data_IF_976593691556
#
_entry.id   IF_976593691556
#
_cell.length_a   1.000
_cell.length_b   1.000
_cell.length_c   1.000
_cell.angle_alpha   90.00
_cell.angle_beta   90.00
_cell.angle_gamma   90.00
#
_symmetry.space_group_name_H-M   'P 1'
#
loop_
_entity.id
_entity.type
_entity.pdbx_description
1 polymer ?
#
# COMPACT_ATOMS: atom_id res chain seq x y z
N UNK A 1 -71.21 -39.62 1.67
CA UNK A 1 -71.08 -38.64 0.66
C UNK A 1 -69.83 -37.85 1.09
N UNK A 2 -68.98 -38.51 0.44
CA UNK A 2 -67.40 -37.71 0.88
C UNK A 2 -67.15 -36.59 0.91
N UNK A 3 -66.81 -35.71 1.67
CA UNK A 3 -66.53 -34.18 2.09
C UNK A 3 -65.16 -33.77 0.99
N UNK A 4 -65.85 -32.81 0.02
CA UNK A 4 -65.26 -32.59 -0.53
C UNK A 4 -64.29 -31.00 -0.20
N UNK A 5 -64.05 -30.75 0.83
CA UNK A 5 -63.27 -29.13 1.58
C UNK A 5 -62.03 -29.88 1.61
N UNK A 6 -61.82 -30.87 1.94
CA UNK A 6 -60.29 -31.20 2.34
C UNK A 6 -58.73 -31.74 1.20
N UNK A 7 -59.61 -31.76 0.13
CA UNK A 7 -59.07 -31.61 -1.43
C UNK A 7 -58.87 -30.24 -1.56
N UNK A 8 -59.99 -29.42 -1.22
CA UNK A 8 -59.24 -27.74 -1.83
C UNK A 8 -58.19 -26.98 -1.63
N UNK A 9 -58.49 -27.71 -0.08
CA UNK A 9 -56.98 -27.07 1.12
C UNK A 9 -55.73 -27.12 0.80
N UNK A 10 -55.79 -28.64 0.66
CA UNK A 10 -54.09 -30.01 -0.23
C UNK A 10 -53.99 -29.13 -1.07
N UNK A 11 -54.90 -28.35 -2.06
CA UNK A 11 -54.26 -28.77 -3.70
C UNK A 11 -54.36 -26.76 -3.66
N UNK A 12 -54.49 -26.00 -2.27
CA UNK A 12 -54.27 -24.57 -2.44
C UNK A 12 -52.74 -24.86 -1.94
N UNK A 13 -52.58 -25.32 -1.04
CA UNK A 13 -51.58 -25.42 -0.68
C UNK A 13 -50.03 -25.77 -1.14
N UNK A 14 -50.59 -26.69 -1.66
CA UNK A 14 -49.43 -27.08 -3.07
C UNK A 14 -49.43 -26.32 -4.13
N UNK A 15 -50.42 -25.69 -4.81
CA UNK A 15 -50.33 -24.15 -6.03
C UNK A 15 -49.17 -23.30 -4.93
N UNK A 16 -49.60 -23.06 -3.62
CA UNK A 16 -48.73 -21.84 -3.17
C UNK A 16 -47.09 -22.44 -3.27
N UNK A 17 -46.91 -23.89 -2.60
CA UNK A 17 -45.39 -24.21 -2.61
C UNK A 17 -44.71 -24.16 -3.90
N UNK A 18 -45.03 -24.87 -4.72
CA UNK A 18 -44.83 -24.55 -6.36
C UNK A 18 -44.46 -23.11 -6.84
N UNK A 19 -45.34 -22.34 -6.81
CA UNK A 19 -45.30 -20.87 -6.81
C UNK A 19 -44.09 -20.15 -6.14
N UNK A 20 -43.92 -20.74 -4.85
CA UNK A 20 -42.71 -20.23 -4.36
C UNK A 20 -41.22 -20.69 -4.28
N UNK A 21 -41.42 -21.76 -4.97
CA UNK A 21 -39.99 -22.30 -5.24
C UNK A 21 -39.59 -21.81 -6.86
N UNK A 22 -40.46 -21.03 -7.54
CA UNK A 22 -39.77 -20.54 -8.48
C UNK A 22 -38.92 -19.43 -8.68
N UNK A 23 -39.02 -18.87 -7.23
CA UNK A 23 -38.31 -17.06 -7.00
C UNK A 23 -37.21 -17.16 -6.01
N UNK A 24 -36.70 -18.78 -5.81
CA UNK A 24 -35.75 -19.09 -5.17
C UNK A 24 -34.81 -19.41 -5.83
N UNK A 25 -34.21 -18.38 -6.63
CA UNK A 25 -32.32 -18.44 -6.41
C UNK A 25 -31.68 -19.31 -7.71
N UNK A 26 -31.86 -19.41 -9.02
CA UNK A 26 -30.87 -19.12 -9.69
C UNK A 26 -30.93 -17.73 -10.37
N UNK A 27 -30.62 -16.47 -10.20
CA UNK A 27 -29.80 -15.87 -11.17
C UNK A 27 -29.41 -16.79 -12.26
N UNK A 28 -30.03 -16.76 -13.08
CA UNK A 28 -29.46 -17.22 -14.54
C UNK A 28 -29.42 -15.97 -15.59
N UNK A 29 -28.05 -15.56 -14.40
CA UNK A 29 -27.82 -14.10 -15.47
C UNK A 29 -27.71 -14.29 -16.92
N UNK A 30 -28.22 -14.01 -17.92
CA UNK A 30 -27.98 -13.85 -19.18
C UNK A 30 -27.13 -12.65 -19.76
N UNK A 31 -25.91 -13.55 -19.06
CA UNK A 31 -24.63 -12.83 -19.56
C UNK A 31 -23.72 -14.20 -20.26
N UNK A 32 -23.27 -13.44 -21.55
CA UNK A 32 -22.35 -14.22 -22.43
C UNK A 32 -21.55 -14.37 -21.39
N UNK A 33 -20.80 -15.60 -21.02
CA UNK A 33 -19.83 -16.07 -20.08
C UNK A 33 -18.59 -15.47 -20.80
N UNK A 34 -17.92 -14.86 -19.56
CA UNK A 34 -16.46 -14.31 -20.21
C UNK A 34 -15.39 -15.63 -20.32
N UNK A 35 -14.44 -15.34 -21.07
CA UNK A 35 -13.11 -15.97 -20.92
C UNK A 35 -12.60 -16.22 -19.30
N UNK A 36 -12.46 -17.27 -18.66
CA UNK A 36 -11.70 -17.54 -17.66
C UNK A 36 -12.36 -17.44 -16.63
N UNK A 37 -11.97 -16.70 -15.52
CA UNK A 37 -12.48 -16.78 -14.02
C UNK A 37 -13.28 -15.44 -14.20
N UNK A 38 -13.63 -14.66 -14.98
CA UNK A 38 -14.96 -13.81 -14.91
C UNK A 38 -16.18 -14.14 -15.18
N UNK A 39 -17.19 -13.74 -13.94
CA UNK A 39 -18.67 -14.23 -14.18
C UNK A 39 -19.56 -13.65 -15.05
N UNK A 40 -19.39 -12.23 -16.10
CA UNK A 40 -19.57 -11.73 -16.80
C UNK A 40 -18.99 -11.00 -17.79
N UNK A 41 -18.91 -11.29 -19.44
CA UNK A 41 -18.17 -10.74 -20.41
C UNK A 41 -18.66 -9.22 -20.67
N UNK A 42 -18.23 -7.79 -20.37
CA UNK A 42 -18.43 -7.04 -21.18
C UNK A 42 -18.93 -7.11 -22.56
N UNK A 43 -19.79 -7.25 -23.09
CA UNK A 43 -20.24 -6.55 -24.60
C UNK A 43 -20.16 -5.51 -24.69
N UNK A 44 -18.51 -5.53 -25.01
CA UNK A 44 -17.88 -3.99 -26.24
C UNK A 44 -17.66 -4.67 -27.66
N UNK A 45 -19.38 -4.05 -28.11
CA UNK A 45 -18.75 -3.78 -29.91
C UNK A 45 -17.79 -3.81 -30.28
N UNK A 46 -17.57 -2.56 -30.05
CA UNK A 46 -16.18 -1.82 -30.51
C UNK A 46 -14.80 -2.23 -30.10
N UNK A 47 -14.16 -3.28 -30.16
CA UNK A 47 -13.38 -4.03 -29.33
C UNK A 47 -12.00 -3.51 -30.06
N UNK A 48 -12.02 -2.98 -31.32
CA UNK A 48 -10.72 -2.27 -31.92
C UNK A 48 -9.76 -1.19 -31.84
N UNK A 49 -10.01 -0.60 -30.74
CA UNK A 49 -9.86 0.42 -29.98
C UNK A 49 -9.50 -0.03 -28.35
N UNK A 50 -10.18 -1.14 -28.07
CA UNK A 50 -10.18 -1.29 -26.45
C UNK A 50 -8.83 -2.24 -26.38
N UNK A 51 -8.89 -3.30 -27.32
CA UNK A 51 -7.21 -4.13 -27.10
C UNK A 51 -6.61 -3.29 -28.23
N UNK A 52 -5.43 -2.56 -27.22
CA UNK A 52 -4.25 -1.99 -28.74
C UNK A 52 -3.53 -2.91 -28.93
N UNK A 53 -2.62 -2.80 -30.11
CA UNK A 53 -1.36 -3.79 -30.45
C UNK A 53 -0.12 -3.39 -29.42
N UNK A 54 -0.29 -2.01 -29.07
CA UNK A 54 1.15 -1.63 -27.96
C UNK A 54 0.63 -1.82 -26.35
N UNK A 55 1.76 -2.78 -25.59
CA UNK A 55 1.33 -3.59 -24.51
C UNK A 55 1.74 -2.17 -23.20
N UNK A 56 0.85 -2.15 -22.30
CA UNK A 56 1.01 -1.34 -21.55
C UNK A 56 1.67 -1.67 -20.60
N UNK A 57 2.43 -0.99 -19.59
CA UNK A 57 3.44 -1.22 -18.25
C UNK A 57 3.09 -2.27 -17.30
N UNK A 58 2.15 -2.50 -17.44
CA UNK A 58 2.23 -3.82 -16.31
C UNK A 58 1.38 -4.90 -17.06
N UNK A 59 0.69 -4.83 -18.25
CA UNK A 59 0.26 -5.77 -19.26
C UNK A 59 0.69 -7.17 -19.82
N UNK A 60 0.09 -7.98 -19.95
CA UNK A 60 0.32 -9.73 -19.77
C UNK A 60 1.23 -9.18 -21.33
N UNK A 61 2.17 -10.04 -21.68
CA UNK A 61 3.33 -10.12 -23.06
C UNK A 61 3.33 -11.46 -23.41
N UNK A 62 2.75 -12.06 -23.85
CA UNK A 62 2.95 -13.70 -24.13
C UNK A 62 4.06 -13.97 -24.66
N UNK A 63 4.91 -13.41 -25.16
CA UNK A 63 6.25 -13.48 -25.95
C UNK A 63 7.52 -13.86 -24.85
N UNK A 64 7.55 -13.33 -23.37
CA UNK A 64 8.72 -13.71 -22.74
C UNK A 64 8.52 -15.25 -22.03
N UNK A 65 9.63 -15.59 -21.84
CA UNK A 65 9.89 -16.83 -21.16
C UNK A 65 9.48 -16.66 -19.86
N UNK A 66 9.33 -18.17 -18.85
CA UNK A 66 8.60 -18.39 -17.70
C UNK A 66 9.43 -17.87 -16.60
N UNK A 67 10.81 -17.79 -16.82
CA UNK A 67 11.82 -17.05 -15.86
C UNK A 67 11.63 -15.50 -15.36
N UNK A 68 11.09 -15.07 -16.55
CA UNK A 68 10.79 -13.44 -16.27
C UNK A 68 9.33 -12.82 -15.95
N UNK A 69 9.36 -11.61 -15.92
CA UNK A 69 7.47 -10.76 -15.52
C UNK A 69 7.24 -11.03 -16.93
N UNK A 70 5.89 -11.26 -16.45
CA UNK A 70 4.95 -11.68 -17.96
C UNK A 70 4.81 -9.54 -18.76
N UNK A 71 4.98 -8.76 -17.79
CA UNK A 71 5.03 -7.58 -17.67
C UNK A 71 6.20 -6.73 -17.87
N UNK A 72 6.53 -5.66 -16.89
CA UNK A 72 7.62 -4.72 -16.80
C UNK A 72 9.10 -5.65 -16.95
N UNK A 73 9.89 -5.47 -17.76
CA UNK A 73 11.06 -6.22 -17.66
C UNK A 73 12.16 -5.57 -16.10
N UNK A 74 12.73 -6.45 -16.04
CA UNK A 74 13.90 -6.16 -14.90
C UNK A 74 14.75 -5.48 -15.60
N UNK A 75 15.43 -4.46 -15.69
CA UNK A 75 16.57 -3.76 -16.40
C UNK A 75 17.50 -4.19 -16.01
N UNK A 76 18.98 -4.53 -16.90
CA UNK A 76 20.06 -5.74 -16.43
C UNK A 76 21.03 -4.81 -15.07
N UNK A 77 21.34 -5.93 -14.39
CA UNK A 77 21.84 -5.41 -13.16
C UNK A 77 23.20 -4.07 -13.63
N UNK A 78 23.46 -3.08 -12.68
CA UNK A 78 24.33 -2.14 -12.27
C UNK A 78 24.06 -1.18 -14.12
N UNK A 79 23.06 -0.96 -14.21
CA UNK A 79 22.49 -0.24 -15.11
C UNK A 79 22.20 1.12 -14.73
N UNK A 80 22.78 2.13 -15.01
CA UNK A 80 22.42 3.80 -14.70
C UNK A 80 21.63 4.58 -15.60
N UNK A 81 20.47 5.62 -14.61
CA UNK A 81 19.36 6.26 -15.34
C UNK A 81 20.60 7.29 -15.86
N UNK A 82 20.18 8.17 -17.14
CA UNK A 82 20.40 9.18 -17.73
C UNK A 82 20.16 10.21 -16.48
N UNK A 83 18.92 10.15 -15.97
CA UNK A 83 18.47 11.26 -15.06
C UNK A 83 17.79 10.72 -14.35
N UNK A 84 18.13 9.72 -13.61
CA UNK A 84 17.60 9.23 -12.25
C UNK A 84 18.96 9.81 -12.12
N UNK A 85 18.31 9.86 -10.08
CA UNK A 85 18.99 10.20 -8.47
C UNK A 85 20.04 9.49 -8.60
N UNK A 86 20.89 8.90 -8.87
CA UNK A 86 22.09 7.59 -8.90
C UNK A 86 22.77 8.34 -7.01
N UNK A 87 22.71 9.56 -6.43
CA UNK A 87 23.90 10.47 -5.97
C UNK A 87 23.76 9.63 -4.24
N UNK A 88 22.71 8.72 -4.22
CA UNK A 88 22.80 8.16 -2.80
C UNK A 88 22.92 6.56 -2.87
N UNK A 89 22.88 6.01 -3.79
CA UNK A 89 22.83 4.63 -3.83
C UNK A 89 24.40 3.92 -3.69
N UNK A 90 25.51 4.80 -3.67
CA UNK A 90 26.96 4.84 -3.38
C UNK A 90 26.94 4.12 -1.63
N UNK A 91 25.76 4.43 -1.04
CA UNK A 91 25.72 4.13 0.39
C UNK A 91 24.96 2.65 0.75
N UNK A 92 25.88 1.73 0.80
CA UNK A 92 25.15 0.15 0.81
C UNK A 92 25.16 -0.06 1.97
N UNK A 93 25.93 0.59 3.08
CA UNK A 93 26.21 0.48 4.59
C UNK A 93 25.50 1.17 5.39
N UNK A 94 25.10 1.05 6.29
CA UNK A 94 24.29 1.75 7.67
C UNK A 94 25.46 3.03 7.87
N UNK A 95 27.00 2.90 8.28
CA UNK A 95 27.68 3.37 8.58
C UNK A 95 28.14 4.48 7.52
N UNK A 96 28.16 4.47 6.06
CA UNK A 96 28.10 5.05 5.57
C UNK A 96 27.08 5.92 5.13
N UNK A 97 26.04 5.34 5.13
CA UNK A 97 24.71 6.83 5.14
C UNK A 97 24.64 7.65 6.17
N UNK A 98 25.06 6.99 7.32
CA UNK A 98 24.90 7.89 8.41
C UNK A 98 25.66 9.41 8.30
N UNK A 99 26.58 9.22 7.51
CA UNK A 99 27.31 10.40 6.99
C UNK A 99 26.77 11.18 6.28
N UNK A 100 25.58 10.59 5.50
CA UNK A 100 24.70 11.59 4.46
C UNK A 100 24.15 12.75 5.60
N UNK A 101 24.37 14.00 4.82
CA UNK A 101 23.26 15.13 5.70
C UNK A 101 21.93 15.22 4.35
N UNK A 102 20.96 15.50 5.04
CA UNK A 102 19.92 15.87 4.38
C UNK A 102 19.71 17.10 3.60
N UNK A 103 19.55 16.65 2.37
CA UNK A 103 19.38 18.15 1.31
C UNK A 103 18.13 18.83 1.29
N UNK A 104 17.30 18.23 1.98
CA UNK A 104 15.83 18.46 1.94
C UNK A 104 15.72 19.69 3.45
N UNK A 105 15.61 21.14 3.24
CA UNK A 105 15.38 21.93 4.05
C UNK A 105 13.85 21.61 4.93
N UNK A 106 14.09 22.13 6.06
CA UNK A 106 13.06 22.07 6.77
C UNK A 106 12.22 23.00 6.77
N UNK A 107 11.07 23.19 5.97
CA UNK A 107 10.39 23.45 5.75
C UNK A 107 8.43 23.53 6.06
N UNK A 108 7.86 24.61 6.33
CA UNK A 108 6.16 23.91 6.27
C UNK A 108 5.85 23.12 5.47
N UNK A 109 6.53 23.38 4.01
CA UNK A 109 5.67 22.29 2.69
C UNK A 109 6.29 21.10 3.32
N UNK A 110 7.53 20.87 3.11
CA UNK A 110 8.73 19.77 3.65
C UNK A 110 8.07 18.92 4.60
N UNK A 111 7.60 19.46 5.71
CA UNK A 111 7.16 18.90 7.20
C UNK A 111 5.63 18.08 6.57
N UNK A 112 4.91 19.16 5.70
CA UNK A 112 3.47 18.90 5.77
C UNK A 112 3.30 17.48 4.40
N UNK A 113 4.22 17.66 3.61
CA UNK A 113 4.64 16.65 2.44
C UNK A 113 5.34 15.70 3.36
N UNK A 114 6.29 15.22 4.14
CA UNK A 114 6.93 14.35 5.30
C UNK A 114 5.50 13.97 5.83
N UNK A 115 5.03 14.58 6.01
CA UNK A 115 3.98 14.10 7.20
C UNK A 115 2.77 13.08 6.29
N UNK A 116 2.61 13.41 5.30
CA UNK A 116 1.59 13.18 4.31
C UNK A 116 2.05 11.58 3.87
N UNK A 117 3.13 11.82 3.27
CA UNK A 117 4.57 10.35 3.10
C UNK A 117 3.98 9.14 4.06
N UNK A 118 4.82 9.77 5.76
CA UNK A 118 4.71 8.90 6.64
C UNK A 118 3.38 8.35 7.30
N UNK A 119 2.32 8.74 7.04
CA UNK A 119 0.73 8.46 6.87
C UNK A 119 0.46 7.31 6.21
N UNK A 120 1.02 7.41 5.25
CA UNK A 120 0.66 6.54 3.81
C UNK A 120 1.29 5.57 3.77
N UNK A 121 3.03 5.81 4.33
CA UNK A 121 3.61 4.81 4.21
C UNK A 121 4.34 3.98 5.47
N UNK A 122 4.55 4.57 6.60
CA UNK A 122 4.78 4.26 8.20
C UNK A 122 3.57 4.30 8.93
N UNK A 123 2.77 4.66 9.14
CA UNK A 123 2.40 4.96 9.67
C UNK A 123 1.32 3.39 10.44
N UNK A 124 1.08 2.39 9.29
CA UNK A 124 0.38 1.53 9.19
C UNK A 124 0.64 0.53 10.55
N UNK A 125 2.77 0.60 10.38
CA UNK A 125 3.34 -0.37 11.40
C UNK A 125 3.70 0.38 12.74
N UNK A 126 4.35 1.81 12.14
CA UNK A 126 4.96 2.46 13.31
C UNK A 126 4.05 3.10 14.19
N UNK A 127 2.82 3.48 13.93
CA UNK A 127 1.49 4.36 14.50
C UNK A 127 1.61 5.92 14.20
N UNK A 128 0.41 6.87 14.13
CA UNK A 128 0.59 7.86 13.87
C UNK A 128 1.80 8.99 14.75
N UNK A 129 1.89 7.98 15.99
CA UNK A 129 2.91 8.93 16.76
C UNK A 129 3.68 7.92 17.27
N UNK A 130 4.75 7.23 15.91
CA UNK A 130 5.39 6.98 16.06
C UNK A 130 6.20 5.40 17.08
N UNK A 131 5.11 5.48 18.20
CA UNK A 131 4.84 4.71 19.60
C UNK A 131 5.28 3.02 19.01
N UNK A 132 5.05 2.23 17.58
CA UNK A 132 5.20 1.41 17.44
C UNK A 132 3.95 0.29 17.19
N UNK A 133 3.09 1.38 17.90
CA UNK A 133 1.63 0.54 17.82
C UNK A 133 0.89 0.88 16.46
N UNK A 134 1.36 0.55 15.11
CA UNK A 134 0.52 0.86 14.20
C UNK A 134 -0.44 0.03 13.89
N UNK A 135 -2.07 -0.23 12.87
CA UNK A 135 -3.05 -0.59 13.04
C UNK A 135 -2.49 -2.33 12.74
N UNK A 136 -1.89 -2.55 12.55
CA UNK A 136 -1.65 -4.41 11.60
C UNK A 136 -1.13 -4.75 13.23
N UNK A 137 0.07 -3.89 14.07
CA UNK A 137 0.60 -4.53 15.01
C UNK A 137 -0.52 -4.30 16.04
N UNK A 138 -1.18 -3.50 15.71
CA UNK A 138 -2.59 -3.53 17.06
C UNK A 138 -3.69 -4.91 16.81
N UNK A 139 -3.71 -5.18 15.76
CA UNK A 139 -4.39 -6.49 14.95
C UNK A 139 -3.63 -7.99 15.15
N UNK A 140 -1.77 -7.94 15.80
CA UNK A 140 -1.71 -8.90 16.15
C UNK A 140 -1.07 -10.13 14.98
N UNK A 141 -1.03 -8.82 13.37
CA UNK A 141 -0.42 -9.26 12.12
C UNK A 141 0.95 -9.12 12.06
N UNK A 142 1.47 -8.51 12.81
CA UNK A 142 2.71 -8.30 12.48
C UNK A 142 3.45 -7.60 14.37
N UNK A 143 4.95 -7.74 14.21
CA UNK A 143 5.40 -8.09 15.15
C UNK A 143 6.03 -6.06 15.07
N UNK A 144 5.73 -6.05 17.26
CA UNK A 144 5.89 -4.55 17.11
C UNK A 144 7.26 -3.87 16.69
N UNK A 145 7.46 -3.35 16.21
CA UNK A 145 8.62 -2.33 15.09
C UNK A 145 9.17 -1.51 16.92
N UNK A 146 10.48 -1.28 16.73
CA UNK A 146 10.78 0.00 17.73
C UNK A 146 10.15 1.52 17.46
N UNK A 147 9.67 1.75 18.48
CA UNK A 147 9.44 3.43 18.75
C UNK A 147 10.15 4.21 18.44
N UNK A 148 9.69 4.86 17.39
CA UNK A 148 10.53 5.60 16.39
C UNK A 148 11.25 7.09 17.71
N UNK A 149 10.22 7.76 18.44
CA UNK A 149 10.94 8.31 19.85
C UNK A 149 11.31 7.66 21.09
N UNK A 150 12.01 6.45 20.67
CA UNK A 150 13.22 6.06 21.99
C UNK A 150 14.53 6.79 21.92
N UNK A 151 14.95 6.93 23.10
CA UNK A 151 16.12 7.32 23.30
C UNK A 151 17.29 6.81 22.18
N UNK A 152 16.98 5.83 22.07
CA UNK A 152 18.00 5.05 21.01
C UNK A 152 17.50 5.65 19.50
N UNK A 153 17.05 5.94 19.10
CA UNK A 153 16.47 6.17 17.56
C UNK A 153 16.65 7.57 17.52
N UNK A 154 15.94 8.46 18.56
CA UNK A 154 16.08 9.84 18.99
C UNK A 154 18.17 9.96 18.33
N UNK A 155 18.59 9.18 19.06
CA UNK A 155 20.21 9.41 19.45
C UNK A 155 21.09 9.06 17.40
N UNK A 156 19.87 8.19 16.54
CA UNK A 156 20.50 8.40 15.61
C UNK A 156 20.79 9.47 14.51
N UNK A 157 21.67 9.31 13.67
CA UNK A 157 21.85 10.29 12.34
C UNK A 157 21.01 10.29 11.63
N UNK A 158 20.67 11.21 11.01
CA UNK A 158 19.62 11.09 9.64
C UNK A 158 19.51 10.24 8.98
N UNK A 159 20.75 10.67 8.27
CA UNK A 159 21.17 9.52 7.29
C UNK A 159 21.10 7.92 7.45
N UNK A 160 21.65 7.51 9.15
CA UNK A 160 20.88 6.15 9.14
C UNK A 160 19.34 5.91 9.11
N UNK A 161 18.27 6.75 9.64
CA UNK A 161 16.87 6.71 9.21
C UNK A 161 16.81 6.51 7.86
N UNK A 162 17.35 7.45 6.91
CA UNK A 162 17.27 7.59 5.41
C UNK A 162 17.56 6.26 4.63
N UNK A 163 19.14 5.44 5.56
CA UNK A 163 19.15 3.76 4.90
C UNK A 163 18.17 3.05 5.38
N UNK A 164 17.58 3.43 6.87
CA UNK A 164 16.34 1.98 7.18
C UNK A 164 15.26 2.07 5.88
N UNK A 165 15.29 3.40 5.49
CA UNK A 165 13.85 3.78 4.61
C UNK A 165 14.04 3.13 3.41
N UNK A 166 15.48 3.34 2.91
CA UNK A 166 16.14 2.98 1.51
C UNK A 166 15.94 1.43 1.72
N UNK A 167 16.75 0.97 2.31
CA UNK A 167 17.43 -0.56 2.40
C UNK A 167 16.58 -1.58 3.46
N UNK A 168 15.63 -1.11 4.00
CA UNK A 168 15.12 -1.63 5.01
C UNK A 168 15.77 -2.42 5.84
N UNK A 169 15.82 -3.22 7.33
CA UNK A 169 16.42 -3.23 8.42
C UNK A 169 15.44 -4.48 9.30
N UNK A 170 15.38 -5.62 9.72
CA UNK A 170 15.48 -6.84 10.17
C UNK A 170 13.92 -7.33 9.69
N UNK A 171 13.24 -6.72 9.47
CA UNK A 171 11.65 -7.30 8.87
C UNK A 171 10.89 -6.05 8.71
N UNK A 172 11.31 -5.23 8.49
CA UNK A 172 10.92 -3.68 8.12
C UNK A 172 11.42 -3.93 6.41
N UNK A 173 10.76 -4.10 5.63
CA UNK A 173 10.83 -3.72 3.84
C UNK A 173 11.90 -2.90 3.52
N UNK A 174 12.47 -2.83 2.62
CA UNK A 174 13.32 -1.45 1.56
C UNK A 174 11.60 -0.59 0.91
N UNK A 175 11.77 0.85 1.23
CA UNK A 175 10.72 1.59 0.56
C UNK A 175 11.21 2.15 -0.54
N UNK A 176 12.73 2.03 -1.03
CA UNK A 176 13.16 3.12 -2.35
C UNK A 176 12.90 2.63 -3.98
N UNK A 177 11.74 1.83 -3.82
CA UNK A 177 10.95 1.41 -5.12
C UNK A 177 9.67 2.18 -5.09
N UNK A 178 9.04 2.78 -4.03
CA UNK A 178 8.10 3.12 -3.52
C UNK A 178 7.92 4.85 -3.11
N UNK A 179 9.09 5.47 -2.85
CA UNK A 179 9.61 6.65 -2.69
C UNK A 179 10.73 6.89 -3.41
N UNK A 180 10.77 8.43 -3.58
CA UNK A 180 11.59 8.93 -4.44
C UNK A 180 13.19 9.52 -3.11
N UNK A 181 13.93 9.95 -3.43
CA UNK A 181 15.24 10.62 -2.25
C UNK A 181 14.95 11.36 -2.14
N UNK A 182 14.24 12.31 -2.39
CA UNK A 182 13.47 13.74 -1.93
C UNK A 182 12.72 13.07 -0.87
N UNK A 183 11.78 12.59 -1.10
CA UNK A 183 10.47 11.88 -0.35
C UNK A 183 10.97 11.11 0.74
N UNK A 184 12.34 10.47 0.38
CA UNK A 184 12.60 9.65 1.91
C UNK A 184 13.25 10.77 3.02
N UNK A 185 13.49 12.06 2.05
CA UNK A 185 14.49 12.60 3.19
C UNK A 185 13.28 14.02 3.87
N UNK A 186 12.04 13.89 3.35
CA UNK A 186 10.89 14.49 3.33
C UNK A 186 10.70 13.72 5.33
N UNK A 187 10.48 12.86 4.75
CA UNK A 187 9.82 11.57 6.07
C UNK A 187 11.36 11.75 6.73
N UNK A 188 12.07 11.86 6.80
CA UNK A 188 13.13 11.77 8.06
C UNK A 188 12.99 13.24 8.97
N UNK A 189 12.46 14.16 7.81
CA UNK A 189 12.39 15.63 8.23
C UNK A 189 10.76 15.60 9.83
N UNK A 190 9.50 14.75 8.47
CA UNK A 190 8.49 14.33 9.41
C UNK A 190 9.07 13.63 11.28
N UNK A 191 9.87 12.28 10.91
CA UNK A 191 10.18 12.06 11.95
C UNK A 191 10.88 12.66 12.91
N UNK A 192 11.57 13.59 12.86
CA UNK A 192 12.36 14.58 13.33
C UNK A 192 11.38 15.43 14.05
N UNK A 193 10.57 16.08 13.65
CA UNK A 193 9.51 16.98 13.72
C UNK A 193 8.58 16.03 15.13
N UNK A 194 8.25 14.67 15.00
CA UNK A 194 7.71 13.60 15.61
C UNK A 194 7.94 13.59 17.16
N UNK A 195 9.76 13.35 16.79
CA UNK A 195 10.38 13.10 18.36
C UNK A 195 10.59 14.85 18.77
N UNK A 196 10.56 15.90 17.86
CA UNK A 196 10.81 17.30 18.72
C UNK A 196 9.14 18.11 19.49
N UNK A 197 8.10 17.22 18.83
CA UNK A 197 6.73 16.98 19.54
C UNK A 197 6.42 16.63 20.67
N UNK A 198 7.26 15.11 20.61
CA UNK A 198 7.31 14.27 22.06
C UNK A 198 7.83 14.52 23.25
N UNK A 199 8.69 14.83 22.50
CA UNK A 199 10.09 15.66 23.46
C UNK A 199 10.76 16.79 22.74
N UNK A 200 9.91 17.89 23.77
CA UNK A 200 10.67 19.24 23.09
C UNK A 200 11.93 19.47 23.83
N UNK A 201 12.76 20.28 23.02
CA UNK A 201 13.97 21.14 23.75
C UNK A 201 13.43 22.27 24.57
N UNK A 202 13.94 22.49 25.95
CA UNK A 202 13.83 23.92 26.54
C UNK A 202 13.43 25.43 25.81
N UNK A 203 14.05 25.17 24.84
CA UNK A 203 13.76 26.21 23.39
C UNK A 203 12.88 26.59 23.22
N UNK A 204 12.35 25.45 22.81
CA UNK A 204 10.86 25.17 22.39
C UNK A 204 9.32 25.74 23.14
N UNK A 205 9.76 24.94 24.67
CA UNK A 205 8.79 25.58 25.79
C UNK A 205 8.72 27.34 25.80
N UNK A 206 10.25 27.70 25.96
CA UNK A 206 9.89 29.09 25.98
C UNK A 206 9.45 29.52 25.04
N UNK A 207 9.76 29.43 23.54
CA UNK A 207 9.17 29.91 22.56
C UNK A 207 7.35 30.02 22.52
N UNK A 208 6.69 28.97 23.24
CA UNK A 208 5.47 28.88 23.47
C UNK A 208 4.83 29.45 24.68
N UNK A 209 5.55 29.99 25.55
CA UNK A 209 5.50 30.65 26.76
C UNK A 209 5.22 32.50 26.59
N UNK A 210 5.87 32.66 25.34
CA UNK A 210 6.16 34.32 24.58
C UNK A 210 4.55 34.59 23.76
#
# INVERSE_FOLDING_TARGET
>A
MKNHSTLKIRLGLVCLTLLGTLVAGCPFEVGIPASGNKTFGELNPIRGMHEQTSYRDQEMQPIFRADQPQGMRRPPAMTVPIMGSSRTELAISPEASARLANPVAITEDSLNYGQFLFNTNCAVCHGHDGNGLGTIVAAGAFAQPPSLTSARVRGWEDGRVYHVITYGQGIMWPYKNQLTELERWAAVNYVRALQRAQFPEPMDLERIRQ
#
